data_IF_373709170390
#
_entry.id   IF_373709170390
#
_cell.length_a   1.000
_cell.length_b   1.000
_cell.length_c   1.000
_cell.angle_alpha   90.00
_cell.angle_beta   90.00
_cell.angle_gamma   90.00
#
_symmetry.space_group_name_H-M   'P 1'
#
loop_
_entity.id
_entity.type
_entity.pdbx_description
1 polymer ?
#
# COMPACT_ATOMS: atom_id res chain seq x y z
N UNK A 1 -11.73 27.28 50.71
CA UNK A 1 -10.73 26.51 51.07
C UNK A 1 -10.18 25.68 50.23
N UNK A 2 -8.68 25.19 49.84
CA UNK A 2 -7.94 24.97 50.58
C UNK A 2 -8.43 23.25 50.65
N UNK A 3 -8.20 22.29 50.29
CA UNK A 3 -6.57 21.70 49.45
C UNK A 3 -7.36 20.44 48.85
N UNK A 4 -6.14 19.56 48.24
CA UNK A 4 -4.58 19.51 47.87
C UNK A 4 -4.51 18.89 46.29
N UNK A 5 -3.09 18.89 46.17
CA UNK A 5 -2.93 18.25 45.02
C UNK A 5 -2.27 16.27 45.12
N UNK A 6 -2.46 15.63 44.24
CA UNK A 6 -1.51 14.42 44.20
C UNK A 6 -1.57 14.19 42.92
N UNK A 7 0.07 14.07 42.15
CA UNK A 7 0.73 13.22 41.31
C UNK A 7 1.19 11.78 42.09
N UNK A 8 0.53 10.82 40.34
CA UNK A 8 1.24 9.54 40.85
C UNK A 8 2.25 9.56 39.16
N UNK A 9 3.04 9.40 39.39
CA UNK A 9 3.98 8.79 38.71
C UNK A 9 4.98 7.50 38.97
N UNK A 10 5.21 6.89 37.95
CA UNK A 10 5.80 5.65 37.65
C UNK A 10 5.63 4.44 37.99
N UNK A 11 5.62 3.38 37.36
CA UNK A 11 6.80 2.74 36.85
C UNK A 11 7.25 2.24 35.73
N UNK A 12 8.42 1.72 35.09
CA UNK A 12 8.70 0.54 34.16
C UNK A 12 8.96 -0.47 34.46
N UNK A 13 8.78 -1.16 33.92
CA UNK A 13 9.25 -2.84 34.17
C UNK A 13 9.40 -3.31 32.85
N UNK A 14 10.78 -2.75 33.24
CA UNK A 14 12.48 -3.50 32.29
C UNK A 14 12.59 -5.10 32.80
N UNK A 15 12.47 -6.13 31.84
CA UNK A 15 13.09 -7.39 32.03
C UNK A 15 14.40 -7.35 31.69
N UNK A 16 14.96 -7.82 32.69
CA UNK A 16 16.61 -7.70 32.62
C UNK A 16 17.27 -8.75 33.08
N UNK A 17 17.24 -9.97 32.52
CA UNK A 17 18.12 -11.33 32.58
C UNK A 17 18.19 -12.06 31.72
N UNK A 18 19.48 -12.57 31.38
CA UNK A 18 20.85 -12.20 31.68
C UNK A 18 21.78 -12.45 30.35
N UNK A 19 23.16 -11.87 30.48
CA UNK A 19 24.34 -12.08 29.43
C UNK A 19 24.93 -13.38 30.27
N UNK A 20 25.62 -14.19 29.46
CA UNK A 20 26.47 -15.18 29.40
C UNK A 20 26.29 -16.06 28.23
N UNK A 21 27.43 -16.02 27.13
CA UNK A 21 28.27 -16.51 26.44
C UNK A 21 28.92 -17.99 26.40
N UNK A 22 29.51 -18.22 25.28
CA UNK A 22 30.00 -19.31 24.67
C UNK A 22 29.71 -20.84 25.29
N UNK A 23 29.88 -21.24 24.09
CA UNK A 23 30.28 -22.86 24.11
C UNK A 23 30.29 -23.27 22.51
N UNK A 24 31.44 -23.25 22.39
CA UNK A 24 32.46 -23.99 21.42
C UNK A 24 32.20 -25.39 21.63
N UNK A 25 31.99 -25.91 20.31
CA UNK A 25 32.60 -27.45 20.18
C UNK A 25 33.49 -27.79 19.60
N UNK A 26 35.13 -27.39 19.79
CA UNK A 26 36.03 -28.61 19.78
C UNK A 26 36.50 -30.04 19.84
N UNK A 27 36.17 -30.24 18.61
CA UNK A 27 37.58 -31.65 18.88
C UNK A 27 37.51 -31.67 16.72
N UNK A 28 38.85 -31.57 16.39
CA UNK A 28 38.74 -32.18 15.13
C UNK A 28 39.40 -33.72 15.23
N UNK A 29 39.27 -34.05 14.22
CA UNK A 29 40.71 -34.28 13.02
C UNK A 29 40.07 -34.18 11.58
N UNK A 30 41.03 -34.36 10.85
CA UNK A 30 40.84 -34.35 9.24
C UNK A 30 41.05 -36.08 9.52
N UNK A 31 40.41 -36.39 8.19
CA UNK A 31 40.33 -37.57 7.76
C UNK A 31 40.07 -37.63 6.23
N UNK A 32 41.35 -37.58 5.69
CA UNK A 32 41.63 -37.20 4.73
C UNK A 32 40.59 -37.85 3.11
N UNK A 33 40.43 -37.27 1.92
CA UNK A 33 39.89 -37.86 0.72
C UNK A 33 39.89 -36.74 -0.46
N UNK A 34 41.03 -36.95 -1.24
CA UNK A 34 41.20 -35.73 -2.49
C UNK A 34 39.73 -35.98 -3.58
N UNK A 35 39.61 -35.35 -4.04
CA UNK A 35 38.58 -35.27 -4.47
C UNK A 35 38.11 -33.68 -4.93
N UNK A 36 38.48 -33.18 -6.26
CA UNK A 36 37.94 -32.30 -7.01
C UNK A 36 36.53 -32.27 -7.63
N UNK A 37 35.80 -31.36 -7.27
CA UNK A 37 34.42 -31.61 -8.04
C UNK A 37 34.58 -30.04 -7.57
N UNK A 38 34.09 -28.92 -8.82
CA UNK A 38 33.80 -27.35 -9.19
C UNK A 38 32.62 -27.77 -9.20
N UNK A 39 31.45 -27.62 -7.86
CA UNK A 39 30.20 -27.18 -8.12
C UNK A 39 30.17 -25.44 -7.80
N UNK A 40 29.75 -25.12 -9.07
CA UNK A 40 29.21 -23.50 -9.04
C UNK A 40 28.10 -23.57 -7.92
N UNK A 41 27.89 -22.73 -7.14
CA UNK A 41 27.18 -22.65 -6.18
C UNK A 41 26.19 -21.52 -7.34
N UNK A 42 25.16 -22.15 -8.21
CA UNK A 42 24.86 -21.33 -8.79
C UNK A 42 23.92 -20.10 -7.81
N UNK A 43 23.77 -18.61 -8.22
CA UNK A 43 23.04 -18.06 -7.60
C UNK A 43 21.81 -18.62 -7.85
N UNK A 44 20.91 -18.77 -6.88
CA UNK A 44 19.26 -19.32 -6.94
C UNK A 44 18.71 -17.64 -7.63
N UNK A 45 18.25 -18.02 -8.18
CA UNK A 45 17.75 -16.77 -9.12
C UNK A 45 16.16 -16.64 -8.82
N UNK A 46 16.20 -15.07 -8.24
CA UNK A 46 15.24 -14.86 -7.30
C UNK A 46 13.68 -15.31 -8.72
N UNK A 47 13.24 -16.59 -8.24
CA UNK A 47 11.81 -16.97 -9.38
C UNK A 47 11.03 -15.19 -9.52
N UNK A 48 11.89 -14.73 -10.76
CA UNK A 48 11.08 -13.85 -11.59
C UNK A 48 9.92 -14.65 -12.31
N UNK A 49 8.59 -14.84 -11.21
CA UNK A 49 7.36 -15.07 -11.50
C UNK A 49 7.21 -14.31 -12.85
N UNK A 50 7.20 -14.64 -13.88
CA UNK A 50 7.33 -13.77 -15.25
C UNK A 50 5.13 -14.35 -15.48
N UNK A 51 4.38 -13.78 -14.36
CA UNK A 51 3.39 -14.47 -14.55
C UNK A 51 2.30 -12.44 -15.34
N UNK A 52 2.33 -12.99 -16.41
CA UNK A 52 2.27 -12.01 -16.95
C UNK A 52 0.80 -10.79 -16.48
N UNK A 53 1.43 -9.35 -16.41
CA UNK A 53 0.79 -8.55 -15.79
C UNK A 53 -0.86 -8.48 -16.43
N UNK A 54 -1.95 -8.52 -15.37
CA UNK A 54 -3.50 -8.57 -15.54
C UNK A 54 -3.81 -7.31 -16.21
N UNK A 55 -4.75 -7.41 -16.88
CA UNK A 55 -5.27 -5.81 -17.19
C UNK A 55 -5.52 -4.66 -16.64
N UNK A 56 -5.82 -5.33 -15.31
CA UNK A 56 -6.34 -4.63 -14.20
C UNK A 56 -4.53 -3.81 -13.75
N UNK A 57 -3.86 -4.58 -13.60
CA UNK A 57 -2.45 -4.19 -13.35
C UNK A 57 -1.77 -2.95 -14.40
N UNK A 58 -1.80 -3.72 -15.26
CA UNK A 58 -1.75 -2.83 -16.81
C UNK A 58 -2.56 -1.33 -16.47
N UNK A 59 -4.23 -1.39 -16.15
CA UNK A 59 -4.45 -0.41 -16.12
C UNK A 59 -4.22 0.65 -14.97
N UNK A 60 -3.36 -0.04 -13.79
CA UNK A 60 -2.67 0.98 -12.67
C UNK A 60 -1.82 1.08 -13.32
N UNK A 61 -0.38 0.48 -13.84
CA UNK A 61 0.47 1.36 -14.44
C UNK A 61 0.40 2.36 -15.28
N UNK A 62 -0.61 1.85 -16.29
CA UNK A 62 -1.00 3.41 -17.12
C UNK A 62 -1.25 4.54 -16.65
N UNK A 63 -2.39 4.57 -15.51
CA UNK A 63 -3.26 5.34 -14.30
C UNK A 63 -1.72 6.06 -13.50
N UNK A 64 -0.59 5.43 -12.87
CA UNK A 64 0.27 5.54 -12.07
C UNK A 64 1.00 6.80 -13.08
N UNK A 65 1.35 6.12 -14.21
CA UNK A 65 2.55 7.06 -15.56
C UNK A 65 1.15 8.37 -16.21
N UNK A 66 0.27 8.19 -16.11
CA UNK A 66 -0.51 9.57 -16.26
C UNK A 66 -0.06 10.57 -15.33
N UNK A 67 0.30 10.62 -13.67
CA UNK A 67 0.80 11.42 -12.65
C UNK A 67 -1.05 11.86 -12.41
N UNK A 68 -0.95 13.27 -12.49
CA UNK A 68 -1.90 14.20 -11.79
C UNK A 68 -3.23 14.33 -12.80
N UNK A 69 -3.31 14.02 -14.05
CA UNK A 69 -4.39 14.39 -14.89
C UNK A 69 -4.42 12.66 -16.25
N UNK A 70 -5.47 12.49 -16.59
CA UNK A 70 -5.56 11.56 -17.45
C UNK A 70 -5.51 10.00 -16.93
N UNK A 71 -5.57 9.91 -15.70
CA UNK A 71 -5.02 8.33 -15.30
C UNK A 71 -7.01 7.67 -15.02
N UNK A 72 -7.99 8.61 -15.27
CA UNK A 72 -9.41 7.83 -15.90
C UNK A 72 -9.38 7.53 -17.03
N UNK A 73 -8.22 7.67 -18.10
CA UNK A 73 -8.62 6.90 -19.36
C UNK A 73 -7.76 6.06 -19.39
N UNK A 74 -6.87 5.52 -18.76
CA UNK A 74 -6.29 4.33 -18.43
C UNK A 74 -7.40 3.22 -17.94
N UNK A 75 -8.51 3.43 -17.61
CA UNK A 75 -9.63 2.70 -16.86
C UNK A 75 -10.65 1.66 -17.83
N UNK A 76 -10.29 0.64 -17.56
CA UNK A 76 -11.75 0.05 -17.85
C UNK A 76 -12.96 0.26 -17.66
N UNK A 77 -14.24 0.48 -18.65
CA UNK A 77 -15.64 0.59 -18.08
C UNK A 77 -15.73 0.12 -16.61
N UNK A 78 -16.45 0.14 -15.81
CA UNK A 78 -17.03 -0.28 -14.60
C UNK A 78 -16.08 -0.40 -13.09
N UNK A 79 -14.77 0.39 -13.83
CA UNK A 79 -13.62 0.36 -12.33
C UNK A 79 -13.93 1.61 -12.04
N UNK A 80 -12.70 2.02 -10.51
CA UNK A 80 -11.81 3.61 -10.33
C UNK A 80 -10.42 2.66 -9.81
N UNK A 81 -9.83 3.74 -9.63
CA UNK A 81 -8.07 4.15 -9.45
C UNK A 81 -7.90 4.71 -8.04
N UNK A 82 -7.41 4.48 -7.00
CA UNK A 82 -7.02 5.00 -6.47
C UNK A 82 -5.17 5.27 -6.36
N UNK A 83 -4.84 6.52 -6.09
CA UNK A 83 -3.16 7.19 -5.55
C UNK A 83 -3.09 7.43 -4.81
N UNK A 84 -1.66 7.55 -3.91
CA UNK A 84 -1.12 8.26 -2.74
C UNK A 84 -0.20 8.49 -3.34
N UNK A 85 0.43 9.56 -3.55
CA UNK A 85 1.62 10.41 -4.10
C UNK A 85 2.57 10.99 -2.98
N UNK A 86 3.60 11.44 -3.22
CA UNK A 86 4.75 11.81 -2.03
C UNK A 86 4.31 13.19 -1.80
N UNK A 87 3.87 13.95 -2.30
CA UNK A 87 3.28 15.42 -2.49
C UNK A 87 1.71 15.31 -1.92
N UNK A 88 1.57 14.81 -0.98
CA UNK A 88 0.26 14.45 0.19
C UNK A 88 -1.06 14.18 -0.83
N UNK A 89 -1.31 14.53 -2.67
CA UNK A 89 -1.96 14.34 -3.00
C UNK A 89 -2.67 12.51 -3.15
N UNK A 90 -3.85 12.53 -3.08
CA UNK A 90 -4.66 11.58 -3.58
C UNK A 90 -5.80 11.54 -4.91
N UNK A 91 -5.51 10.67 -5.95
CA UNK A 91 -5.35 10.97 -7.05
C UNK A 91 -6.42 9.74 -7.26
N UNK A 92 -7.53 10.16 -7.59
CA UNK A 92 -8.94 9.33 -7.65
C UNK A 92 -9.71 9.35 -8.94
N UNK A 93 -9.49 8.07 -9.81
CA UNK A 93 -10.05 8.25 -11.22
C UNK A 93 -11.86 7.17 -11.27
N UNK A 94 -12.98 7.29 -11.67
CA UNK A 94 -13.56 6.43 -11.84
C UNK A 94 -14.24 6.70 -13.54
N UNK A 95 -13.99 5.63 -13.99
CA UNK A 95 -14.99 4.89 -15.13
C UNK A 95 -15.98 4.24 -15.21
N UNK A 96 -17.45 4.83 -14.86
CA UNK A 96 -18.82 4.50 -14.70
C UNK A 96 -19.50 5.05 -15.31
N UNK A 97 -20.82 4.37 -16.04
CA UNK A 97 -22.24 4.75 -16.51
C UNK A 97 -21.48 5.95 -17.68
N UNK A 98 -20.58 5.22 -18.32
CA UNK A 98 -20.02 5.40 -19.43
C UNK A 98 -19.26 6.92 -19.53
N UNK A 99 -18.88 7.41 -18.62
CA UNK A 99 -18.33 8.57 -18.81
C UNK A 99 -16.91 8.39 -17.59
N UNK A 100 -16.08 9.37 -17.54
CA UNK A 100 -14.54 9.21 -17.12
C UNK A 100 -14.76 10.56 -16.27
N UNK A 101 -14.35 10.39 -14.53
CA UNK A 101 -13.98 11.45 -13.95
C UNK A 101 -12.72 11.02 -13.39
N UNK A 102 -11.93 12.46 -13.07
CA UNK A 102 -11.26 12.46 -12.48
C UNK A 102 -10.77 13.30 -11.41
N UNK A 103 -10.21 13.26 -9.96
CA UNK A 103 -10.09 14.61 -9.14
C UNK A 103 -8.63 14.09 -8.62
N UNK A 104 -8.23 14.99 -8.12
CA UNK A 104 -6.84 15.16 -7.84
C UNK A 104 -7.10 15.86 -6.13
N UNK A 105 -6.96 15.30 -5.00
CA UNK A 105 -7.43 15.64 -3.59
C UNK A 105 -6.12 15.86 -2.76
N UNK A 106 -5.70 17.52 -2.36
CA UNK A 106 -5.21 17.63 -1.51
C UNK A 106 -5.67 16.92 -0.06
N UNK A 107 -5.35 15.55 0.30
CA UNK A 107 -6.08 15.20 1.43
C UNK A 107 -5.65 15.98 3.10
N UNK A 108 -4.43 16.78 2.94
CA UNK A 108 -4.47 17.37 4.36
C UNK A 108 -5.14 18.66 4.20
N UNK A 109 -5.55 19.10 3.57
CA UNK A 109 -6.58 20.11 3.19
C UNK A 109 -8.24 20.15 3.47
N UNK A 110 -8.83 19.11 3.44
CA UNK A 110 -10.05 18.76 3.95
C UNK A 110 -9.97 19.04 5.27
N UNK A 111 -11.42 19.22 5.92
CA UNK A 111 -11.83 19.72 7.21
C UNK A 111 -11.45 18.20 7.92
N UNK A 112 -11.40 18.04 9.02
CA UNK A 112 -10.99 16.51 9.99
C UNK A 112 -11.92 16.05 9.56
N UNK A 113 -13.44 16.13 9.58
CA UNK A 113 -14.06 14.81 9.89
C UNK A 113 -14.28 14.89 8.42
N UNK A 114 -14.09 15.75 7.46
CA UNK A 114 -13.91 15.13 5.83
C UNK A 114 -13.10 14.31 5.80
N UNK A 115 -11.82 14.76 5.98
CA UNK A 115 -10.72 14.21 5.82
C UNK A 115 -10.71 12.45 6.52
N UNK A 116 -11.08 12.41 7.85
CA UNK A 116 -11.12 10.85 8.67
C UNK A 116 -12.12 10.25 7.70
N UNK A 117 -13.41 10.65 7.13
CA UNK A 117 -14.50 9.92 6.42
C UNK A 117 -13.43 9.26 4.61
N UNK A 118 -13.22 10.43 4.04
CA UNK A 118 -12.22 10.25 2.58
C UNK A 118 -11.07 9.35 2.95
N UNK A 119 -10.35 9.16 3.76
CA UNK A 119 -8.89 8.51 4.25
C UNK A 119 -9.33 7.09 4.42
N UNK A 120 -10.29 6.54 5.08
CA UNK A 120 -11.26 5.35 5.71
C UNK A 120 -11.46 4.74 4.21
N UNK A 121 -12.29 5.38 3.37
CA UNK A 121 -12.69 4.99 2.06
C UNK A 121 -11.54 4.56 1.44
N UNK A 122 -10.19 5.61 1.26
CA UNK A 122 -9.81 5.16 0.39
C UNK A 122 -8.63 4.79 0.76
N UNK A 123 -8.01 3.98 2.22
CA UNK A 123 -7.76 3.11 2.76
C UNK A 123 -7.95 1.43 2.35
N UNK A 124 -9.36 1.69 2.58
CA UNK A 124 -10.23 0.47 2.13
C UNK A 124 -10.39 -0.12 0.74
N UNK A 125 -10.21 1.22 -0.21
CA UNK A 125 -9.86 0.60 -1.60
C UNK A 125 -8.54 0.03 -2.08
N UNK A 126 -7.29 0.56 -0.82
CA UNK A 126 -6.26 -0.05 -1.16
C UNK A 126 -6.18 -1.45 -0.44
N UNK A 127 -7.10 -2.13 0.44
CA UNK A 127 -6.81 -3.63 0.87
C UNK A 127 -6.96 -4.20 0.28
N UNK A 128 -8.34 -3.62 -0.49
CA UNK A 128 -9.02 -5.38 -0.69
C UNK A 128 -8.46 -5.64 -2.12
N UNK A 129 -7.87 -7.51 -2.37
CA UNK A 129 -7.11 -7.91 -3.33
C UNK A 129 -5.46 -8.01 -2.50
N UNK A 130 -5.04 -6.81 -2.30
CA UNK A 130 -3.71 -6.63 -1.71
C UNK A 130 -3.13 -7.83 -0.53
N UNK A 131 -3.73 -8.02 0.61
CA UNK A 131 -3.99 -8.73 1.50
C UNK A 131 -3.67 -10.46 1.17
N UNK A 132 -2.84 -11.28 1.77
CA UNK A 132 -2.61 -12.48 1.57
C UNK A 132 -4.01 -13.32 1.81
N UNK A 133 -4.25 -14.02 1.32
CA UNK A 133 -5.30 -15.02 0.56
C UNK A 133 -6.79 -14.15 0.89
N UNK A 134 -6.73 -12.78 0.09
CA UNK A 134 -7.81 -12.33 -0.31
C UNK A 134 -7.70 -12.79 -1.85
N UNK A 135 -9.05 -12.91 -1.96
CA UNK A 135 -9.26 -12.41 -3.69
C UNK A 135 -9.30 -11.74 -4.28
N UNK A 136 -8.20 -11.30 -5.39
CA UNK A 136 -7.74 -10.48 -6.40
C UNK A 136 -7.74 -10.33 -7.52
N UNK A 137 -8.57 -11.20 -8.27
CA UNK A 137 -9.50 -11.37 -9.39
C UNK A 137 -10.23 -9.76 -9.94
N UNK A 138 -10.43 -9.05 -8.93
CA UNK A 138 -11.13 -7.64 -9.15
C UNK A 138 -10.04 -6.27 -8.47
N UNK A 139 -9.23 -6.71 -8.25
CA UNK A 139 -8.01 -5.81 -7.88
C UNK A 139 -6.52 -5.67 -9.38
N UNK A 140 -6.30 -4.58 -9.39
CA UNK A 140 -5.11 -4.61 -10.04
C UNK A 140 -4.17 -3.48 -8.98
N UNK A 141 -2.60 -3.82 -9.58
CA UNK A 141 -1.94 -2.96 -8.63
C UNK A 141 -0.90 -2.82 -9.29
N UNK A 142 -0.69 -1.20 -9.01
CA UNK A 142 1.12 -1.20 -9.34
C UNK A 142 1.83 -0.46 -8.60
N UNK A 143 3.39 -0.15 -8.43
CA UNK A 143 4.16 0.02 -7.52
C UNK A 143 5.31 1.04 -8.40
N UNK A 144 5.50 2.12 -8.33
CA UNK A 144 6.31 3.11 -9.04
C UNK A 144 7.95 3.23 -8.34
N UNK A 145 8.72 3.47 -8.53
CA UNK A 145 9.89 3.67 -8.43
C UNK A 145 10.27 4.72 -6.99
N UNK A 146 8.98 5.60 -7.12
CA UNK A 146 9.64 6.50 -6.48
C UNK A 146 8.35 6.43 -5.14
N UNK A 147 7.72 4.99 -4.95
CA UNK A 147 6.81 4.46 -3.88
C UNK A 147 5.19 4.98 -3.96
N UNK A 148 5.57 5.40 -5.12
CA UNK A 148 3.43 5.96 -5.46
C UNK A 148 2.62 4.35 -5.82
N UNK A 149 1.89 4.29 -5.42
CA UNK A 149 0.83 3.19 -5.42
C UNK A 149 -0.14 3.95 -6.01
N UNK A 150 -0.84 2.42 -7.33
CA UNK A 150 -2.26 2.80 -7.78
C UNK A 150 -2.64 1.57 -7.53
N UNK A 151 -3.74 1.41 -6.95
CA UNK A 151 -4.63 0.24 -7.11
C UNK A 151 -5.79 0.71 -7.96
N UNK A 152 -6.22 -0.11 -8.32
CA UNK A 152 -7.28 -0.28 -9.64
C UNK A 152 -8.62 -1.24 -8.73
N UNK A 153 -9.82 -0.85 -8.67
CA UNK A 153 -10.83 -2.06 -8.38
C UNK A 153 -12.17 -2.34 -9.43
N UNK A 154 -12.94 -3.51 -9.45
CA UNK A 154 -13.63 -3.41 -10.33
C UNK A 154 -15.30 -3.67 -9.47
N UNK A 155 -14.95 -4.19 -8.26
CA UNK A 155 -15.66 -4.45 -7.12
C UNK A 155 -16.84 -2.99 -7.37
N UNK A 156 -17.89 -3.37 -7.50
CA UNK A 156 -19.18 -2.02 -7.31
C UNK A 156 -19.09 -1.57 -6.52
N UNK A 157 -18.71 -1.93 -5.04
CA UNK A 157 -18.91 -1.27 -3.19
C UNK A 157 -17.87 -0.63 -3.55
N UNK A 158 -16.44 -0.58 -3.80
CA UNK A 158 -15.59 0.18 -3.90
C UNK A 158 -15.30 1.02 -4.66
N UNK A 159 -15.57 0.78 -5.61
CA UNK A 159 -15.85 1.46 -7.15
C UNK A 159 -16.50 2.69 -6.64
N UNK A 160 -18.21 2.25 -6.20
CA UNK A 160 -19.11 3.69 -6.00
C UNK A 160 -18.33 4.35 -4.99
N UNK A 161 -18.09 3.50 -3.67
CA UNK A 161 -17.25 4.62 -2.40
C UNK A 161 -17.01 5.02 -2.55
N UNK A 162 -15.64 5.28 -3.44
CA UNK A 162 -14.28 5.81 -3.81
C UNK A 162 -14.82 7.23 -4.89
N UNK A 163 -15.70 6.47 -5.71
CA UNK A 163 -16.42 8.04 -6.79
C UNK A 163 -16.90 8.94 -6.27
N UNK A 164 -17.97 8.81 -5.21
CA UNK A 164 -18.50 9.28 -3.85
C UNK A 164 -17.65 10.11 -3.23
N UNK A 165 -16.43 9.36 -2.63
CA UNK A 165 -15.59 10.20 -1.88
C UNK A 165 -14.75 10.87 -2.48
N UNK A 166 -14.50 11.15 -3.50
CA UNK A 166 -13.30 12.32 -4.54
C UNK A 166 -14.65 13.07 -5.01
N UNK A 167 -15.25 12.80 -5.78
CA UNK A 167 -16.67 13.98 -5.50
C UNK A 167 -17.12 14.96 -4.36
N UNK A 168 -17.14 13.72 -3.07
CA UNK A 168 -17.29 14.74 -1.80
C UNK A 168 -16.62 16.09 -1.18
N UNK A 169 -15.30 15.24 -1.61
CA UNK A 169 -14.04 15.70 -1.34
C UNK A 169 -13.92 16.98 -2.20
N UNK A 170 -13.98 16.71 -3.30
CA UNK A 170 -13.79 17.65 -4.12
C UNK A 170 -14.66 18.80 -4.11
N UNK A 171 -16.24 18.68 -4.18
CA UNK A 171 -16.76 19.74 -3.24
C UNK A 171 -16.64 20.29 -1.61
N UNK A 172 -16.14 19.74 -1.21
CA UNK A 172 -15.90 20.14 0.10
C UNK A 172 -14.90 21.45 0.29
N UNK A 173 -13.93 21.08 -0.89
CA UNK A 173 -12.90 21.80 -0.96
C UNK A 173 -12.95 23.12 -2.18
N UNK A 174 -14.14 23.09 -3.18
CA UNK A 174 -14.80 24.28 -3.35
C UNK A 174 -15.99 25.42 -2.77
N UNK A 175 -15.94 24.65 -1.65
CA UNK A 175 -16.91 25.50 -0.88
C UNK A 175 -16.37 26.17 0.49
N UNK A 176 -14.93 25.92 0.27
CA UNK A 176 -14.17 26.28 1.89
C UNK A 176 -13.32 28.13 1.58
#
# INVERSE_FOLDING_TARGET
MKTFRMIALGAALLGAAACSEETEPDISPYAGGEGERTDQEAPVAPEASGAAASELDRAAEAACRAGASGFAEALPMGSSVASRAADEHVYIGCAVDGARREWTIPAADLPTASRTAFDSVVTGHFQRGVMPGSDSSGTGVYEMDDGRICVVQTDPMLVRALCSAGEGAASVLADG
#
